data_IF_384355369854
#
_entry.id   IF_384355369854
#
_cell.length_a   1.000
_cell.length_b   1.000
_cell.length_c   1.000
_cell.angle_alpha   90.00
_cell.angle_beta   90.00
_cell.angle_gamma   90.00
#
_symmetry.space_group_name_H-M   'P 1'
#
loop_
_entity.id
_entity.type
_entity.pdbx_description
1 polymer ?
#
# COMPACT_ATOMS: atom_id res chain seq x y z
N UNK A 1 -1.29 -9.28 6.30
CA UNK A 1 -1.89 -8.18 6.05
C UNK A 1 -0.81 -7.16 5.18
N UNK A 2 -1.96 -6.90 4.08
CA UNK A 2 -1.04 -6.13 2.79
C UNK A 2 -0.96 -5.09 3.66
N UNK A 3 0.25 -4.25 3.18
CA UNK A 3 0.83 -2.57 3.65
C UNK A 3 1.08 -2.20 2.30
N UNK A 4 1.05 -0.84 1.89
CA UNK A 4 1.89 -0.14 0.74
C UNK A 4 2.05 1.23 1.46
N UNK A 5 3.52 1.28 1.47
CA UNK A 5 4.23 2.50 1.81
C UNK A 5 3.55 2.63 3.22
N UNK A 6 3.46 1.67 4.32
CA UNK A 6 3.14 1.36 5.65
C UNK A 6 1.29 1.93 5.89
N UNK A 7 0.29 1.73 5.18
CA UNK A 7 -0.79 2.12 4.69
C UNK A 7 -1.53 0.03 4.51
N UNK A 8 -2.70 -0.07 5.50
CA UNK A 8 -3.20 -0.69 4.88
C UNK A 8 -5.03 0.32 3.60
N UNK A 9 -4.72 -1.40 3.15
CA UNK A 9 -6.19 -1.07 1.87
C UNK A 9 -7.21 -0.40 2.79
N UNK A 10 -7.85 -0.21 3.90
CA UNK A 10 -9.02 0.45 4.36
C UNK A 10 -8.69 1.78 4.39
N UNK A 11 -7.34 2.25 5.11
CA UNK A 11 -6.49 3.83 5.24
C UNK A 11 -6.26 4.40 4.10
N UNK A 12 -6.21 3.61 2.72
CA UNK A 12 -6.09 4.15 1.47
C UNK A 12 -6.97 4.58 0.68
N UNK A 13 -8.21 3.85 1.05
CA UNK A 13 -9.59 3.97 0.82
C UNK A 13 -10.34 5.39 1.42
N UNK A 14 -9.79 5.89 2.90
CA UNK A 14 -10.54 6.57 3.32
C UNK A 14 -9.46 8.02 2.79
N UNK A 15 -8.47 7.68 2.76
CA UNK A 15 -7.67 8.82 2.20
C UNK A 15 -7.53 9.07 0.57
N UNK A 16 -8.25 7.97 -0.22
CA UNK A 16 -8.78 8.19 -1.83
C UNK A 16 -10.06 9.25 -1.45
N UNK A 17 -11.02 8.69 -0.52
CA UNK A 17 -12.07 9.86 -0.71
C UNK A 17 -11.86 11.29 0.03
N UNK A 18 -11.03 11.23 0.88
CA UNK A 18 -11.04 12.30 1.39
C UNK A 18 -9.89 13.45 0.61
N UNK A 19 -9.62 12.85 -0.61
CA UNK A 19 -8.55 13.50 -2.17
C UNK A 19 -7.18 13.96 -1.12
N UNK A 20 -6.87 13.32 -0.11
CA UNK A 20 -5.84 13.55 0.88
C UNK A 20 -4.49 12.31 0.59
N UNK A 21 -4.62 11.27 -0.39
CA UNK A 21 -4.15 9.82 -0.20
C UNK A 21 -2.74 10.49 -1.50
N UNK A 22 -1.69 9.98 -0.57
CA UNK A 22 -0.18 10.56 -1.40
C UNK A 22 -0.01 9.54 -2.68
N UNK A 23 0.39 10.25 -3.84
CA UNK A 23 0.43 9.85 -4.87
C UNK A 23 0.92 8.12 -5.07
N UNK A 24 2.05 8.57 -4.37
CA UNK A 24 3.19 7.31 -3.84
C UNK A 24 2.55 6.12 -3.44
N UNK A 25 1.55 6.38 -2.66
CA UNK A 25 1.02 5.12 -1.58
C UNK A 25 -0.11 4.87 -2.35
N UNK A 26 -1.04 5.47 -3.40
CA UNK A 26 -2.05 5.14 -4.65
C UNK A 26 -1.44 4.61 -5.98
N UNK A 27 -0.60 5.08 -5.89
CA UNK A 27 0.42 3.97 -7.16
C UNK A 27 0.77 2.81 -6.65
N UNK A 28 1.18 2.70 -5.64
CA UNK A 28 2.18 1.12 -5.01
C UNK A 28 -0.05 0.48 -4.72
N UNK A 29 -0.48 1.29 -4.28
CA UNK A 29 -2.26 0.40 -4.27
C UNK A 29 -2.60 -0.67 -5.39
N UNK A 30 -2.37 0.95 -6.59
CA UNK A 30 -2.98 0.48 -7.68
C UNK A 30 -2.06 -0.42 -8.44
N UNK A 31 -0.98 -0.69 -8.40
CA UNK A 31 0.10 -1.53 -8.79
C UNK A 31 0.16 -3.29 -8.55
N UNK A 32 -0.40 -3.55 -7.11
CA UNK A 32 -0.35 -4.42 -6.18
C UNK A 32 0.63 -4.65 -5.47
N UNK A 33 2.07 -3.25 -5.08
CA UNK A 33 2.95 -3.29 -4.92
C UNK A 33 2.97 -2.87 -3.50
N UNK A 34 2.90 -4.04 -2.87
CA UNK A 34 2.93 -3.54 -1.33
C UNK A 34 4.51 -4.42 -0.52
N UNK A 35 4.07 -3.56 0.63
CA UNK A 35 5.64 -3.21 1.16
C UNK A 35 6.53 -4.38 1.13
N UNK A 36 5.59 -5.61 1.50
CA UNK A 36 6.33 -6.95 2.21
C UNK A 36 5.90 -7.88 1.40
N UNK A 37 6.32 -8.15 -0.10
CA UNK A 37 6.92 -9.91 -0.24
C UNK A 37 8.25 -10.11 0.50
N UNK A 38 7.20 -10.88 1.43
CA UNK A 38 7.75 -11.71 2.58
C UNK A 38 8.16 -12.85 2.37
N UNK A 39 9.11 -12.89 1.27
CA UNK A 39 9.64 -13.75 0.30
C UNK A 39 11.25 -13.39 0.37
N UNK A 40 11.82 -12.85 1.62
CA UNK A 40 12.92 -13.29 2.10
C UNK A 40 13.58 -14.74 2.31
N UNK A 41 13.30 -15.87 0.98
CA UNK A 41 14.02 -17.40 1.11
C UNK A 41 15.19 -16.95 1.09
N UNK A 42 15.54 -16.59 2.31
CA UNK A 42 17.18 -17.22 3.34
C UNK A 42 17.50 -18.63 2.69
N UNK A 43 18.23 -18.60 2.07
CA UNK A 43 18.55 -19.76 1.78
C UNK A 43 19.84 -20.39 2.58
#
# INVERSE_FOLDING_TARGET
MRTYCGYTEEEIREMEDEGCCPRAVLSAYLNDDYDGSDDWDYY
#
